data_IF_206146982380
#
_entry.id   IF_206146982380
#
_cell.length_a   1.000
_cell.length_b   1.000
_cell.length_c   1.000
_cell.angle_alpha   90.00
_cell.angle_beta   90.00
_cell.angle_gamma   90.00
#
_symmetry.space_group_name_H-M   'P 1'
#
loop_
_entity.id
_entity.type
_entity.pdbx_description
1 polymer ?
#
# COMPACT_ATOMS: atom_id res chain seq x y z
N UNK A 1 36.07 13.67 -4.49
CA UNK A 1 34.98 13.60 -5.14
C UNK A 1 34.61 12.32 -5.47
N UNK A 2 33.51 12.05 -5.01
CA UNK A 2 32.49 10.85 -5.37
C UNK A 2 32.44 11.16 -6.79
N UNK A 3 32.99 9.74 -7.43
CA UNK A 3 32.07 9.70 -9.09
C UNK A 3 30.73 9.85 -9.21
N UNK A 4 30.00 10.79 -9.74
CA UNK A 4 28.62 10.53 -9.61
C UNK A 4 28.39 9.20 -10.98
N UNK A 5 27.48 8.20 -9.91
CA UNK A 5 27.26 7.00 -10.80
C UNK A 5 26.05 7.30 -11.30
N UNK A 6 25.62 7.50 -12.52
CA UNK A 6 24.12 7.81 -12.84
C UNK A 6 23.55 6.03 -13.09
N UNK A 7 22.67 6.56 -11.86
CA UNK A 7 21.42 5.86 -11.50
C UNK A 7 20.36 5.51 -12.30
N UNK A 8 20.19 4.59 -12.64
CA UNK A 8 19.17 3.96 -13.70
C UNK A 8 17.72 4.42 -12.94
N UNK A 9 16.85 5.18 -13.47
CA UNK A 9 15.25 5.84 -13.80
C UNK A 9 14.70 5.35 -14.32
N UNK A 10 13.20 4.77 -13.89
CA UNK A 10 12.05 4.49 -14.43
C UNK A 10 10.93 5.08 -14.14
N UNK A 11 9.81 4.83 -15.19
CA UNK A 11 8.57 4.95 -14.90
C UNK A 11 8.12 4.22 -14.11
N UNK A 12 7.03 4.49 -13.24
CA UNK A 12 5.97 3.51 -12.59
C UNK A 12 5.43 2.32 -14.27
N UNK A 13 5.44 1.24 -13.87
CA UNK A 13 5.35 -0.07 -14.52
C UNK A 13 6.33 0.04 -15.75
N UNK A 14 6.83 1.02 -15.72
CA UNK A 14 8.36 0.62 -17.17
C UNK A 14 9.13 -0.66 -17.13
N UNK A 15 9.50 -1.59 -17.98
CA UNK A 15 9.92 -2.47 -17.92
C UNK A 15 11.80 -1.84 -18.58
N UNK A 16 12.54 -2.65 -17.60
CA UNK A 16 14.14 -2.58 -17.91
C UNK A 16 14.67 -3.90 -18.50
N UNK A 17 15.70 -4.13 -18.76
CA UNK A 17 16.46 -5.49 -18.32
C UNK A 17 17.21 -5.26 -17.39
N UNK A 18 17.34 -6.74 -16.69
CA UNK A 18 17.84 -6.84 -15.38
C UNK A 18 19.08 -6.24 -15.00
N UNK A 19 19.84 -6.57 -16.40
CA UNK A 19 21.52 -6.10 -16.26
C UNK A 19 21.60 -4.86 -16.53
N UNK A 20 20.76 -4.07 -16.62
CA UNK A 20 21.00 -2.56 -16.74
C UNK A 20 20.94 -1.84 -15.62
N UNK A 21 20.33 -2.50 -14.30
CA UNK A 21 20.41 -2.26 -12.72
C UNK A 21 21.83 -2.07 -12.17
N UNK A 22 22.30 -1.16 -12.13
CA UNK A 22 24.13 -1.21 -11.51
C UNK A 22 24.09 -1.91 -10.45
N UNK A 23 25.12 -2.67 -10.49
CA UNK A 23 25.88 -2.90 -9.27
C UNK A 23 26.77 -2.18 -8.22
N UNK A 24 26.45 -1.66 -7.34
CA UNK A 24 27.19 -0.91 -6.77
C UNK A 24 28.19 -1.58 -5.43
N UNK A 25 29.36 -1.12 -5.55
CA UNK A 25 30.19 -1.54 -4.50
C UNK A 25 29.35 -0.63 -3.10
N UNK A 26 28.81 -1.64 -1.65
CA UNK A 26 28.22 -1.05 -0.72
C UNK A 26 27.91 -0.06 0.17
N UNK A 27 30.02 0.64 -0.27
CA UNK A 27 30.05 2.19 0.05
C UNK A 27 29.05 3.02 -0.84
N UNK A 28 29.04 2.88 -2.21
CA UNK A 28 28.66 3.93 -3.08
C UNK A 28 26.69 3.30 -3.12
N UNK A 29 26.28 2.17 -2.79
CA UNK A 29 24.79 2.07 -2.73
C UNK A 29 24.63 2.97 -0.98
N UNK A 30 25.12 2.66 -0.31
CA UNK A 30 24.53 3.26 1.02
C UNK A 30 24.92 4.59 0.43
N UNK A 31 25.97 5.46 -0.06
CA UNK A 31 25.97 6.80 -0.21
C UNK A 31 24.96 7.55 -0.93
N UNK A 32 24.43 6.68 -2.03
CA UNK A 32 23.59 7.19 -3.09
C UNK A 32 22.10 6.64 -2.44
N UNK A 33 21.91 6.08 -2.12
CA UNK A 33 20.55 5.41 -0.94
C UNK A 33 20.32 6.71 -0.04
N UNK A 34 21.53 7.07 1.12
CA UNK A 34 21.28 8.15 1.88
C UNK A 34 21.11 9.72 1.12
N UNK A 35 21.77 9.78 -0.04
CA UNK A 35 21.55 11.05 -1.18
C UNK A 35 20.45 11.49 -1.47
N UNK A 36 19.83 10.48 -1.85
CA UNK A 36 18.21 10.25 -2.38
C UNK A 36 17.00 10.34 -0.93
N UNK A 37 17.78 9.65 -0.25
CA UNK A 37 16.33 9.53 1.20
C UNK A 37 16.95 11.64 1.89
N UNK A 38 17.72 11.89 1.35
CA UNK A 38 17.80 13.92 1.95
C UNK A 38 16.84 14.23 1.26
N UNK A 39 16.09 13.99 -0.12
CA UNK A 39 15.26 14.97 -0.42
C UNK A 39 13.73 14.36 0.03
N UNK A 40 13.28 15.34 0.54
CA UNK A 40 11.65 15.42 1.28
C UNK A 40 10.72 14.57 -0.27
N UNK A 41 10.84 14.69 -1.56
CA UNK A 41 10.11 14.51 -2.23
C UNK A 41 10.41 12.85 -2.47
N UNK A 42 11.64 12.06 -2.03
CA UNK A 42 11.78 10.77 -2.20
C UNK A 42 11.24 10.22 -1.07
N UNK A 43 11.12 8.83 -1.63
CA UNK A 43 10.91 7.51 -0.12
C UNK A 43 11.65 6.59 -1.25
N UNK A 44 11.59 5.64 -0.34
CA UNK A 44 11.71 3.68 -0.31
C UNK A 44 10.20 3.51 -0.44
N UNK A 45 9.99 2.84 -1.47
CA UNK A 45 9.11 2.14 -2.22
C UNK A 45 9.06 0.53 -1.66
N UNK A 46 10.73 -0.16 -2.29
CA UNK A 46 11.14 -1.29 -1.76
C UNK A 46 12.49 -1.34 -1.47
N UNK A 47 12.71 -2.42 -0.86
CA UNK A 47 14.24 -2.51 -0.33
C UNK A 47 14.09 -3.76 -0.31
N UNK A 48 15.04 -5.45 -1.10
CA UNK A 48 14.31 -5.96 -0.86
C UNK A 48 15.74 -6.95 -1.11
N UNK A 49 15.88 -8.19 -0.37
CA UNK A 49 17.10 -9.44 -0.93
C UNK A 49 16.78 -10.85 -1.56
N UNK A 50 17.14 -11.07 -2.13
CA UNK A 50 17.03 -12.34 -2.85
C UNK A 50 18.42 -13.24 -3.21
N UNK A 51 18.65 -14.61 -3.08
CA UNK A 51 19.65 -15.53 -3.73
C UNK A 51 20.13 -15.50 -5.09
N UNK A 52 20.29 -15.69 -5.65
CA UNK A 52 21.01 -15.29 -7.20
C UNK A 52 21.99 -16.03 -7.51
N UNK A 53 22.32 -17.31 -7.33
CA UNK A 53 23.47 -18.08 -7.47
C UNK A 53 24.46 -18.21 -6.21
N UNK A 54 25.40 -17.79 -6.43
CA UNK A 54 26.60 -17.82 -5.32
C UNK A 54 26.16 -16.47 -4.27
N UNK A 55 25.43 -15.43 -4.69
CA UNK A 55 25.19 -14.23 -4.48
C UNK A 55 23.84 -14.02 -3.73
N UNK A 56 23.94 -13.17 -2.72
CA UNK A 56 23.06 -12.61 -2.06
C UNK A 56 22.80 -11.08 -3.02
N UNK A 57 21.86 -10.98 -3.86
CA UNK A 57 21.38 -9.44 -4.30
C UNK A 57 20.22 -8.58 -3.98
N UNK A 58 20.98 -7.34 -3.46
CA UNK A 58 20.04 -6.54 -2.56
C UNK A 58 20.07 -5.96 -3.72
N UNK A 59 18.28 -5.16 -4.11
CA UNK A 59 17.53 -4.11 -4.53
C UNK A 59 17.25 -3.20 -3.98
N UNK A 60 17.37 -1.98 -4.22
CA UNK A 60 16.70 -0.56 -3.76
C UNK A 60 15.38 0.03 -4.70
N UNK A 61 14.47 0.75 -4.54
CA UNK A 61 13.79 1.07 -5.41
C UNK A 61 13.27 2.59 -4.23
N UNK A 62 13.72 3.88 -5.05
CA UNK A 62 13.69 5.13 -4.50
C UNK A 62 12.50 6.26 -5.42
N UNK A 63 11.56 6.00 -4.85
CA UNK A 63 10.26 6.79 -5.80
C UNK A 63 10.48 8.57 -5.60
N UNK A 64 10.85 9.12 -6.59
CA UNK A 64 10.18 10.49 -6.66
C UNK A 64 9.48 11.24 -6.96
N UNK A 65 8.28 11.69 -5.97
CA UNK A 65 7.18 12.12 -6.15
C UNK A 65 6.87 13.56 -6.95
N UNK A 66 7.84 14.50 -7.20
CA UNK A 66 8.69 15.31 -8.10
C UNK A 66 8.15 15.07 -9.15
N UNK A 67 9.28 14.25 -9.63
CA UNK A 67 9.35 14.07 -11.28
C UNK A 67 8.67 12.50 -11.58
N UNK A 68 8.41 11.76 -10.89
CA UNK A 68 7.49 10.83 -11.06
C UNK A 68 8.24 9.58 -11.62
N UNK A 69 9.63 9.72 -11.46
CA UNK A 69 10.76 8.37 -11.67
C UNK A 69 10.86 8.01 -10.11
N UNK A 70 11.53 6.53 -10.72
CA UNK A 70 11.91 5.26 -9.52
C UNK A 70 13.45 5.20 -9.72
N UNK A 71 14.45 5.77 -9.06
CA UNK A 71 15.73 5.18 -8.80
C UNK A 71 16.25 3.84 -8.64
N UNK A 72 16.25 2.95 -9.02
CA UNK A 72 16.95 1.37 -9.17
C UNK A 72 18.05 1.57 -8.53
N UNK A 73 18.83 0.72 -7.73
CA UNK A 73 19.93 0.11 -7.16
C UNK A 73 20.14 -0.75 -6.94
N UNK A 74 21.44 -1.55 -7.15
CA UNK A 74 21.57 -2.65 -6.71
C UNK A 74 23.27 -3.18 -6.29
N UNK A 75 23.16 -4.20 -4.76
CA UNK A 75 24.41 -4.57 -4.75
C UNK A 75 24.30 -5.99 -4.64
N UNK A 76 25.60 -6.59 -4.77
CA UNK A 76 26.11 -7.91 -4.92
C UNK A 76 27.05 -8.33 -3.16
N UNK A 77 26.58 -9.27 -2.72
CA UNK A 77 26.96 -10.09 -1.36
C UNK A 77 27.11 -11.40 -1.45
N UNK A 78 28.67 -11.73 -1.65
CA UNK A 78 28.84 -13.72 -2.05
C UNK A 78 27.98 -14.24 -0.85
N UNK A 79 27.52 -15.32 -0.75
CA UNK A 79 26.89 -16.11 -0.05
C UNK A 79 27.99 -16.67 0.85
N UNK A 80 28.03 -15.89 2.28
CA UNK A 80 29.23 -16.67 3.49
C UNK A 80 28.63 -16.98 4.49
N UNK A 81 29.19 -17.69 5.78
CA UNK A 81 27.87 -18.01 6.69
C UNK A 81 28.12 -16.54 7.61
N UNK A 82 26.51 -15.75 7.84
CA UNK A 82 26.66 -14.76 8.34
C UNK A 82 27.38 -13.35 7.90
N UNK A 83 26.58 -12.90 6.61
CA UNK A 83 27.46 -11.36 5.77
C UNK A 83 26.83 -10.42 6.76
N UNK A 84 27.87 -9.59 7.17
CA UNK A 84 27.20 -8.14 7.94
C UNK A 84 27.41 -6.99 7.06
N UNK A 85 26.74 -6.20 7.39
CA UNK A 85 26.17 -5.26 6.20
C UNK A 85 26.14 -3.85 7.58
N UNK A 86 26.52 -2.68 7.32
CA UNK A 86 26.20 -1.77 7.81
C UNK A 86 24.35 -0.93 7.68
N UNK A 87 23.74 -1.15 8.84
CA UNK A 87 22.39 -0.33 8.41
C UNK A 87 22.67 0.73 8.21
N UNK A 88 21.24 1.01 7.29
CA UNK A 88 20.92 2.31 6.38
C UNK A 88 20.36 3.09 7.67
N UNK A 89 18.76 2.04 8.49
CA UNK A 89 18.16 2.36 9.11
C UNK A 89 18.61 3.61 10.26
N UNK A 90 19.75 3.20 10.83
CA UNK A 90 20.47 4.02 11.78
C UNK A 90 20.30 5.70 11.05
N UNK A 91 20.63 5.90 10.22
CA UNK A 91 20.45 6.82 9.02
C UNK A 91 19.05 7.61 8.39
N UNK A 92 18.61 6.38 7.99
CA UNK A 92 17.25 6.90 6.89
C UNK A 92 15.92 5.33 8.01
N UNK A 93 15.72 5.82 9.04
CA UNK A 93 14.94 5.01 9.70
C UNK A 93 13.72 3.94 8.78
N UNK A 94 12.88 4.72 7.82
CA UNK A 94 11.89 4.28 6.90
C UNK A 94 13.10 2.41 6.62
N UNK A 95 13.64 2.31 6.20
CA UNK A 95 14.33 1.37 5.81
C UNK A 95 14.67 -0.01 6.88
N UNK A 96 14.34 0.23 8.16
CA UNK A 96 14.07 -0.56 9.19
C UNK A 96 13.68 -1.84 8.65
N UNK A 97 12.10 -1.76 8.62
CA UNK A 97 11.21 -2.91 8.11
C UNK A 97 12.20 -3.81 6.94
N UNK A 98 12.47 -3.22 6.20
CA UNK A 98 13.05 -3.56 5.05
C UNK A 98 14.58 -4.63 5.30
N UNK A 99 15.25 -4.18 6.60
CA UNK A 99 16.27 -4.74 6.88
C UNK A 99 16.10 -5.92 7.58
N UNK A 100 15.20 -5.65 8.52
CA UNK A 100 14.46 -6.84 9.33
C UNK A 100 14.25 -7.88 8.53
N UNK A 101 13.06 -7.58 7.39
CA UNK A 101 13.14 -8.71 5.99
C UNK A 101 13.76 -9.40 5.23
N UNK A 102 15.04 -8.55 5.20
CA UNK A 102 16.61 -8.86 4.48
C UNK A 102 16.61 -9.96 5.40
N UNK A 103 17.14 -9.65 6.65
CA UNK A 103 17.53 -10.44 7.85
C UNK A 103 17.35 -11.52 7.83
N UNK A 104 15.35 -11.67 7.87
CA UNK A 104 15.02 -12.82 7.87
C UNK A 104 14.72 -13.85 7.06
N UNK A 105 14.72 -13.30 5.77
CA UNK A 105 15.20 -14.35 4.23
C UNK A 105 16.14 -14.41 3.95
N UNK A 106 17.16 -13.77 4.23
CA UNK A 106 19.03 -14.13 3.99
C UNK A 106 19.67 -14.33 4.80
N UNK A 107 19.58 -13.96 6.09
CA UNK A 107 20.45 -14.10 7.13
C UNK A 107 21.73 -12.78 7.04
N UNK A 108 21.38 -11.72 6.58
CA UNK A 108 22.29 -10.65 6.59
C UNK A 108 22.07 -9.75 8.24
N UNK A 109 22.95 -9.83 8.61
CA UNK A 109 23.17 -9.17 10.10
C UNK A 109 23.28 -7.92 9.08
N UNK A 110 22.55 -6.63 10.05
CA UNK A 110 22.72 -5.24 10.02
C UNK A 110 23.13 -4.94 10.70
N UNK A 111 24.68 -4.27 10.98
CA UNK A 111 25.78 -3.48 12.42
C UNK A 111 24.94 -2.27 12.48
N UNK A 112 24.69 -2.14 13.61
CA UNK A 112 24.19 -0.47 14.49
C UNK A 112 22.69 -0.17 13.98
N UNK A 113 21.60 -1.47 13.60
CA UNK A 113 20.45 -1.28 13.42
C UNK A 113 19.42 -1.10 14.53
N UNK A 114 19.05 -0.01 14.34
CA UNK A 114 17.82 0.77 15.68
C UNK A 114 16.97 -0.30 16.13
N UNK A 115 16.27 -1.40 15.77
CA UNK A 115 15.48 -2.10 16.14
C UNK A 115 15.07 -3.42 15.26
N UNK A 116 16.04 -4.57 15.65
CA UNK A 116 16.69 -5.77 14.90
C UNK A 116 15.65 -6.77 15.54
N UNK A 117 14.13 -6.63 15.10
CA UNK A 117 13.31 -7.58 15.85
C UNK A 117 12.83 -8.07 15.01
N UNK A 118 12.31 -9.64 15.06
CA UNK A 118 11.17 -10.36 14.06
C UNK A 118 10.16 -9.51 13.48
N UNK A 119 9.54 -9.78 12.23
CA UNK A 119 8.43 -9.14 11.24
C UNK A 119 8.04 -9.86 10.82
N UNK A 120 8.34 -10.66 10.43
CA UNK A 120 7.25 -11.65 9.50
C UNK A 120 6.85 -13.33 9.94
N UNK A 121 7.89 -13.82 10.40
CA UNK A 121 8.24 -15.19 10.54
C UNK A 121 7.80 -16.06 9.21
N UNK A 122 8.64 -15.89 7.84
CA UNK A 122 8.48 -16.54 7.19
C UNK A 122 9.03 -17.92 7.33
N UNK A 123 8.16 -19.02 6.73
CA UNK A 123 8.64 -20.36 6.96
C UNK A 123 9.88 -20.85 6.97
N UNK A 124 10.32 -20.22 5.72
CA UNK A 124 11.79 -20.58 5.35
C UNK A 124 12.91 -19.71 5.89
N UNK A 125 12.56 -19.11 6.88
CA UNK A 125 13.25 -17.90 7.53
C UNK A 125 14.59 -18.39 7.84
N UNK A 126 15.83 -18.02 7.33
CA UNK A 126 17.35 -18.24 8.31
C UNK A 126 17.32 -19.18 9.34
N UNK A 127 16.68 -18.15 10.32
CA UNK A 127 17.08 -18.77 11.99
C UNK A 127 15.40 -19.11 12.16
N UNK A 128 15.36 -20.91 12.27
CA UNK A 128 14.21 -21.71 12.38
C UNK A 128 13.71 -21.35 14.31
N UNK A 129 14.64 -21.31 14.57
CA UNK A 129 14.46 -20.68 16.35
C UNK A 129 13.66 -19.63 16.86
N UNK A 130 13.60 -18.40 15.92
CA UNK A 130 13.05 -17.47 15.74
C UNK A 130 11.00 -17.61 15.77
N UNK A 131 10.42 -18.09 16.63
CA UNK A 131 9.24 -17.93 16.54
C UNK A 131 8.11 -17.05 17.14
N UNK A 132 7.26 -16.57 16.33
CA UNK A 132 6.18 -15.85 16.58
C UNK A 132 5.68 -15.69 18.73
N UNK A 133 5.73 -16.73 19.01
CA UNK A 133 5.74 -16.93 20.55
C UNK A 133 7.03 -16.71 21.43
N UNK A 134 7.99 -16.48 21.02
CA UNK A 134 8.89 -16.25 21.59
C UNK A 134 9.53 -15.01 21.03
N UNK A 135 8.40 -13.92 21.21
CA UNK A 135 9.35 -12.56 20.56
C UNK A 135 9.76 -12.23 21.39
N UNK A 136 11.02 -11.00 21.07
CA UNK A 136 11.66 -10.77 22.11
C UNK A 136 11.11 -9.16 23.08
N UNK A 137 10.21 -9.31 23.80
CA UNK A 137 9.63 -7.83 23.71
C UNK A 137 10.74 -6.85 25.26
N UNK A 138 10.78 -5.61 24.71
CA UNK A 138 11.12 -5.03 26.04
C UNK A 138 10.58 -5.31 26.91
N UNK A 139 11.24 -5.66 28.19
CA UNK A 139 10.78 -5.57 29.48
C UNK A 139 11.45 -4.60 30.39
N UNK A 140 10.45 -3.83 31.42
CA UNK A 140 11.34 -3.31 32.38
C UNK A 140 10.92 -3.98 33.55
N UNK A 141 11.61 -4.49 34.77
CA UNK A 141 11.94 -5.27 36.17
C UNK A 141 11.38 -3.65 36.77
N UNK A 142 10.18 -3.70 37.72
CA UNK A 142 9.67 -3.14 38.43
C UNK A 142 8.74 -3.24 39.20
N UNK A 143 8.33 -3.17 40.25
CA UNK A 143 7.16 -3.76 40.94
C UNK A 143 6.03 -2.65 40.87
N UNK A 144 6.50 -1.78 40.23
CA UNK A 144 5.17 -0.18 40.23
C UNK A 144 4.43 -0.03 38.71
N UNK A 145 5.31 -1.66 37.53
CA UNK A 145 4.75 -1.29 36.40
C UNK A 145 4.08 -2.59 36.24
N UNK A 146 3.33 -2.46 35.13
CA UNK A 146 2.26 -3.64 34.68
C UNK A 146 2.39 -3.77 32.93
N UNK A 147 2.46 -4.89 33.05
CA UNK A 147 2.21 -5.49 31.56
C UNK A 147 1.01 -5.72 31.08
N UNK A 148 1.03 -4.78 29.65
CA UNK A 148 -0.90 -5.19 28.93
C UNK A 148 -0.77 -5.84 27.56
N UNK A 149 -1.32 -6.80 27.42
CA UNK A 149 -1.60 -7.47 26.28
C UNK A 149 -2.84 -6.90 25.49
N UNK A 150 -2.56 -6.96 24.08
CA UNK A 150 -3.68 -6.87 23.11
C UNK A 150 -3.37 -7.23 22.46
N UNK A 151 -4.47 -8.40 21.50
CA UNK A 151 -4.21 -8.90 20.64
C UNK A 151 -3.97 -10.49 20.31
N UNK A 152 -3.80 -11.13 19.79
CA UNK A 152 -3.44 -10.89 18.22
C UNK A 152 -5.12 -11.09 17.78
N UNK A 153 -6.04 -11.56 18.18
CA UNK A 153 -7.02 -11.46 17.82
C UNK A 153 -7.84 -10.36 18.55
N UNK A 154 -8.72 -9.57 17.62
CA UNK A 154 -9.11 -8.12 18.31
C UNK A 154 -10.82 -8.17 17.37
N UNK A 155 -11.48 -8.40 18.50
CA UNK A 155 -13.04 -8.24 17.86
C UNK A 155 -13.62 -8.02 16.44
N UNK A 156 -12.64 -8.28 15.59
CA UNK A 156 -13.34 -7.77 14.02
C UNK A 156 -13.27 -6.92 13.39
N UNK A 157 -12.66 -5.70 14.31
CA UNK A 157 -12.29 -4.33 14.16
C UNK A 157 -11.22 -3.52 13.21
N UNK A 158 -9.63 -4.25 13.79
CA UNK A 158 -8.95 -4.31 13.04
C UNK A 158 -7.98 -6.15 12.64
N UNK A 159 -7.03 -5.52 11.58
CA UNK A 159 -6.30 -6.99 11.57
C UNK A 159 -5.65 -6.97 12.77
N UNK A 160 -4.82 -8.87 12.70
CA UNK A 160 -4.20 -9.53 13.75
C UNK A 160 -2.77 -9.03 13.89
N UNK A 161 -2.60 -8.82 14.91
CA UNK A 161 -1.36 -7.85 15.32
C UNK A 161 -1.23 -8.04 17.33
N UNK A 162 -0.24 -8.19 17.66
CA UNK A 162 -0.04 -8.01 19.02
C UNK A 162 0.48 -6.77 19.36
N UNK A 163 -0.15 -6.30 21.25
CA UNK A 163 0.17 -4.50 21.01
C UNK A 163 0.65 -5.50 22.52
N UNK A 164 1.85 -4.57 22.89
CA UNK A 164 2.38 -4.90 24.28
C UNK A 164 2.21 -3.40 24.91
N UNK A 165 1.74 -3.12 26.12
CA UNK A 165 2.00 -1.74 26.38
C UNK A 165 2.41 -2.40 27.97
N UNK A 166 3.43 -1.04 28.35
CA UNK A 166 4.08 -1.16 29.66
C UNK A 166 3.27 0.07 30.75
N UNK A 167 3.13 -0.50 31.30
CA UNK A 167 2.03 1.16 32.00
C UNK A 167 2.24 1.33 33.59
N UNK A 168 1.87 2.29 34.18
CA UNK A 168 2.25 3.00 35.21
C UNK A 168 0.85 3.43 35.62
N UNK A 169 -0.07 2.11 36.08
CA UNK A 169 -1.76 2.76 36.60
C UNK A 169 -2.32 2.79 35.09
N UNK A 170 -2.71 3.43 34.47
CA UNK A 170 -3.24 4.27 33.48
C UNK A 170 -2.39 5.13 32.35
N UNK A 171 -1.08 5.44 32.85
CA UNK A 171 0.13 5.92 31.94
C UNK A 171 0.85 4.65 31.30
N UNK A 172 0.60 5.13 30.16
CA UNK A 172 1.53 4.45 28.70
C UNK A 172 2.83 5.16 29.08
N UNK A 173 3.73 4.11 29.05
CA UNK A 173 5.31 4.40 29.33
C UNK A 173 6.23 4.03 27.62
N UNK A 174 5.75 2.30 27.81
CA UNK A 174 6.17 2.14 26.60
C UNK A 174 5.16 1.22 25.70
N UNK A 175 4.65 1.21 24.15
CA UNK A 175 4.09 0.58 23.35
C UNK A 175 4.73 -0.19 22.45
N UNK A 176 5.21 -1.23 22.49
CA UNK A 176 5.61 -2.64 21.15
C UNK A 176 5.04 -3.30 20.82
N UNK A 177 4.97 -3.49 18.98
CA UNK A 177 3.97 -3.38 18.28
C UNK A 177 4.42 -5.09 17.58
N UNK A 178 4.30 -6.58 17.91
CA UNK A 178 4.81 -7.69 17.03
C UNK A 178 3.72 -7.93 15.81
N UNK A 179 4.48 -7.42 14.93
CA UNK A 179 3.88 -7.92 13.70
C UNK A 179 3.68 -9.80 13.17
N UNK A 180 3.89 -10.04 12.26
CA UNK A 180 3.68 -11.22 11.06
C UNK A 180 2.50 -12.24 11.69
N UNK A 181 1.41 -11.73 12.14
CA UNK A 181 0.08 -12.23 12.39
C UNK A 181 -0.42 -12.94 11.34
N UNK A 182 -0.67 -12.18 10.36
CA UNK A 182 -0.88 -12.17 9.05
C UNK A 182 -0.20 -12.49 7.79
N UNK A 183 1.07 -12.78 7.74
CA UNK A 183 1.99 -13.39 7.54
C UNK A 183 1.52 -15.00 6.67
N UNK A 184 1.15 -14.50 5.38
CA UNK A 184 0.75 -15.68 4.28
C UNK A 184 1.65 -16.66 3.55
N UNK A 185 3.49 -16.07 3.34
CA UNK A 185 4.01 -16.21 2.38
C UNK A 185 3.73 -15.87 0.93
N UNK A 186 3.18 -15.16 0.35
CA UNK A 186 2.58 -14.55 -1.01
C UNK A 186 3.65 -14.51 -2.10
N UNK A 187 4.79 -13.91 -1.72
CA UNK A 187 5.96 -13.47 -2.54
C UNK A 187 6.11 -14.95 -2.71
N UNK A 188 6.85 -16.17 -2.24
CA UNK A 188 7.03 -17.31 -2.33
C UNK A 188 6.20 -18.47 -2.88
N UNK A 189 4.51 -17.97 -2.95
CA UNK A 189 3.50 -18.44 -3.35
C UNK A 189 3.35 -18.03 -4.71
N UNK A 190 3.60 -16.70 -5.30
CA UNK A 190 3.99 -16.42 -6.51
C UNK A 190 5.12 -16.91 -7.37
N UNK A 191 5.87 -17.40 -6.45
CA UNK A 191 7.29 -17.90 -7.28
C UNK A 191 6.90 -19.74 -7.57
N UNK A 192 5.81 -20.07 -6.99
CA UNK A 192 5.49 -21.65 -6.78
C UNK A 192 4.62 -21.69 -8.08
N UNK A 193 3.44 -20.87 -8.51
CA UNK A 193 2.44 -20.74 -9.33
C UNK A 193 2.88 -20.68 -10.64
N UNK A 194 2.87 -21.49 -11.45
CA UNK A 194 2.74 -21.60 -12.68
C UNK A 194 1.90 -20.88 -14.09
N UNK A 195 0.39 -20.96 -13.35
CA UNK A 195 -0.22 -20.50 -14.48
C UNK A 195 -0.39 -18.77 -14.28
N UNK A 196 -0.31 -18.24 -14.83
CA UNK A 196 -0.83 -16.90 -15.07
C UNK A 196 -2.02 -16.40 -14.21
N UNK A 197 -3.31 -17.29 -14.23
CA UNK A 197 -4.55 -17.35 -13.53
C UNK A 197 -4.58 -17.49 -12.02
N UNK A 198 -3.66 -18.70 -11.59
CA UNK A 198 -3.20 -18.76 -10.14
C UNK A 198 -2.56 -17.57 -9.82
N UNK A 199 -1.35 -16.65 -10.26
CA UNK A 199 -0.87 -15.26 -9.95
C UNK A 199 -1.61 -14.61 -9.88
N UNK A 200 -2.86 -13.94 -10.68
CA UNK A 200 -4.21 -13.55 -10.64
C UNK A 200 -4.35 -13.51 -9.25
N UNK A 201 -5.02 -14.52 -9.00
CA UNK A 201 -5.97 -14.74 -8.04
C UNK A 201 -5.25 -14.49 -6.89
N UNK A 202 -3.83 -14.79 -6.67
CA UNK A 202 -2.85 -14.70 -5.76
C UNK A 202 -2.56 -13.04 -4.89
N UNK A 203 -2.69 -12.05 -6.43
CA UNK A 203 -2.76 -11.18 -5.69
C UNK A 203 -3.78 -10.54 -5.50
N UNK A 204 -5.19 -11.02 -5.53
CA UNK A 204 -6.65 -10.57 -5.23
C UNK A 204 -6.59 -10.85 -3.64
N UNK A 205 -5.87 -11.97 -3.09
CA UNK A 205 -5.84 -12.20 -1.48
C UNK A 205 -4.83 -12.05 -0.86
N UNK A 206 -4.24 -10.84 -1.20
CA UNK A 206 -2.77 -10.33 -0.60
C UNK A 206 -3.52 -9.28 0.46
N UNK A 207 -4.68 -8.70 0.18
CA UNK A 207 -5.41 -7.95 1.01
C UNK A 207 -7.03 -8.44 0.61
N UNK A 208 -7.70 -8.82 1.72
CA UNK A 208 -9.22 -8.95 1.34
C UNK A 208 -9.90 -8.09 1.09
N UNK A 209 -9.76 -6.74 1.36
CA UNK A 209 -10.61 -5.73 0.85
C UNK A 209 -10.04 -4.75 0.31
N UNK A 210 -8.54 -5.29 -0.85
CA UNK A 210 -7.68 -3.81 -1.54
C UNK A 210 -7.60 -5.10 -2.63
N UNK A 211 -8.80 -5.82 -2.93
CA UNK A 211 -8.57 -6.76 -4.06
C UNK A 211 -8.46 -6.13 -5.77
N UNK A 212 -9.09 -5.51 -6.10
CA UNK A 212 -9.03 -4.47 -7.19
C UNK A 212 -7.53 -3.84 -7.03
N UNK A 213 -6.87 -3.02 -5.96
CA UNK A 213 -5.76 -2.31 -6.05
C UNK A 213 -4.44 -3.19 -5.93
N UNK A 214 -4.42 -4.57 -5.74
CA UNK A 214 -3.21 -5.59 -5.52
C UNK A 214 -3.48 -6.06 -6.71
N UNK A 215 -5.17 -6.71 -7.15
CA UNK A 215 -4.84 -6.93 -9.02
C UNK A 215 -4.34 -6.03 -10.10
N UNK A 216 -4.82 -5.18 -10.03
CA UNK A 216 -4.44 -3.52 -10.79
C UNK A 216 -3.01 -3.63 -11.04
N UNK A 217 -2.11 -4.02 -9.72
CA UNK A 217 -0.21 -3.05 -9.58
C UNK A 217 -0.28 -4.39 -10.38
N UNK A 218 -0.50 -5.99 -9.53
CA UNK A 218 0.12 -7.10 -10.45
C UNK A 218 -0.09 -6.97 -12.20
N UNK A 219 -1.72 -6.89 -12.81
CA UNK A 219 -1.68 -6.86 -14.07
C UNK A 219 -1.07 -5.95 -14.78
N UNK A 220 -0.96 -4.59 -14.09
CA UNK A 220 0.18 -3.94 -14.93
C UNK A 220 1.61 -4.27 -14.73
N UNK A 221 1.93 -4.95 -13.62
CA UNK A 221 3.42 -5.37 -14.10
C UNK A 221 3.63 -6.85 -14.72
N UNK A 222 3.16 -7.50 -14.78
CA UNK A 222 2.95 -8.59 -16.08
C UNK A 222 3.19 -8.07 -17.68
N UNK A 223 2.10 -6.82 -17.52
CA UNK A 223 1.60 -6.51 -18.88
C UNK A 223 2.78 -6.03 -19.37
N UNK A 224 3.33 -5.24 -18.80
CA UNK A 224 4.85 -4.52 -18.88
C UNK A 224 5.90 -4.76 -19.19
N UNK A 225 6.32 -6.25 -18.07
CA UNK A 225 6.63 -7.47 -18.13
C UNK A 225 7.21 -8.04 -19.71
N UNK A 226 5.71 -8.47 -20.42
CA UNK A 226 5.54 -9.21 -21.32
C UNK A 226 4.87 -8.45 -22.92
N UNK A 227 5.19 -6.97 -22.05
CA UNK A 227 5.49 -5.99 -23.47
C UNK A 227 3.36 -6.40 -23.95
N UNK A 228 2.26 -6.35 -22.92
CA UNK A 228 1.86 -6.49 -23.47
C UNK A 228 0.55 -5.19 -23.26
N UNK A 229 -0.03 -4.64 -23.96
CA UNK A 229 -1.15 -3.57 -24.03
C UNK A 229 -2.43 -3.77 -24.12
N UNK A 230 -2.91 -2.93 -22.97
CA UNK A 230 -4.47 -2.80 -23.05
C UNK A 230 -5.36 -1.60 -23.58
N UNK A 231 -6.26 -0.97 -24.08
CA UNK A 231 -6.70 -0.60 -24.69
C UNK A 231 -6.79 0.49 -23.72
N UNK A 232 -7.25 2.18 -23.49
CA UNK A 232 -7.11 3.32 -22.87
C UNK A 232 -8.43 3.12 -22.05
N UNK A 233 -9.84 2.27 -22.96
CA UNK A 233 -10.73 2.04 -22.32
C UNK A 233 -10.97 1.42 -20.66
N UNK A 234 -10.51 0.25 -21.25
CA UNK A 234 -9.71 -0.56 -20.21
C UNK A 234 -9.29 -0.16 -19.30
N UNK A 235 -7.96 0.87 -19.39
CA UNK A 235 -7.49 1.58 -18.26
C UNK A 235 -8.26 2.47 -17.29
N UNK A 236 -9.27 2.62 -18.00
CA UNK A 236 -9.73 3.54 -17.59
C UNK A 236 -11.06 2.75 -16.64
N UNK A 237 -11.15 1.82 -16.92
CA UNK A 237 -12.59 0.78 -16.37
C UNK A 237 -12.08 0.16 -15.13
N UNK A 238 -10.82 -0.04 -14.82
CA UNK A 238 -9.73 -0.42 -14.04
C UNK A 238 -9.60 0.38 -12.82
N UNK A 239 -9.93 1.60 -13.42
CA UNK A 239 -9.36 3.11 -12.36
C UNK A 239 -10.87 3.54 -11.72
N UNK A 240 -12.11 3.43 -12.53
CA UNK A 240 -13.29 3.34 -11.79
C UNK A 240 -13.50 2.27 -11.01
N UNK A 241 -12.83 0.90 -11.18
CA UNK A 241 -12.86 0.06 -10.30
C UNK A 241 -12.57 0.31 -8.69
N UNK A 242 -10.80 0.90 -9.15
CA UNK A 242 -10.09 1.03 -7.97
C UNK A 242 -10.65 2.04 -7.06
N UNK A 243 -11.66 3.22 -7.95
CA UNK A 243 -12.15 4.68 -7.01
C UNK A 243 -13.66 3.73 -6.23
N UNK A 244 -14.32 3.14 -7.20
CA UNK A 244 -15.21 2.37 -6.33
C UNK A 244 -14.70 1.86 -5.12
N UNK A 245 -13.94 1.01 -4.90
CA UNK A 245 -13.07 0.20 -3.60
C UNK A 245 -12.70 1.19 -2.63
N UNK A 246 -12.01 2.41 -3.45
CA UNK A 246 -11.54 3.70 -2.13
C UNK A 246 -12.66 4.39 -1.30
N UNK A 247 -13.97 4.14 -2.17
CA UNK A 247 -15.09 4.83 -1.84
C UNK A 247 -15.68 4.20 -0.86
N UNK A 248 -15.83 2.29 -0.55
CA UNK A 248 -16.60 1.65 -0.54
C UNK A 248 -15.59 1.73 0.96
N UNK A 249 -14.34 1.68 1.27
CA UNK A 249 -13.18 1.55 2.15
C UNK A 249 -13.63 3.20 3.21
N UNK A 250 -13.20 3.97 2.35
CA UNK A 250 -12.99 5.40 3.14
C UNK A 250 -14.69 5.29 4.19
N UNK A 251 -15.38 5.34 3.02
CA UNK A 251 -16.69 5.52 3.76
C UNK A 251 -17.12 4.14 5.48
N UNK A 252 -16.67 2.97 4.64
CA UNK A 252 -16.37 2.25 5.69
C UNK A 252 -15.48 2.78 7.24
N UNK A 253 -14.17 2.92 6.97
CA UNK A 253 -13.07 3.53 7.69
C UNK A 253 -14.14 5.09 8.45
N UNK A 254 -14.52 5.85 7.94
CA UNK A 254 -15.64 6.65 8.94
C UNK A 254 -16.50 6.11 9.68
N UNK A 255 -17.41 5.20 9.10
CA UNK A 255 -18.26 4.45 9.85
C UNK A 255 -16.89 3.90 11.43
N UNK A 256 -16.10 3.16 10.74
CA UNK A 256 -15.28 2.97 11.84
C UNK A 256 -15.00 4.06 12.83
N UNK A 257 -14.93 5.09 12.65
CA UNK A 257 -14.38 6.27 13.43
C UNK A 257 -15.49 6.45 14.12
N UNK A 258 -16.59 6.53 13.54
CA UNK A 258 -18.01 6.59 14.73
C UNK A 258 -18.10 5.92 15.40
N UNK A 259 -17.92 4.33 15.20
CA UNK A 259 -17.96 3.16 16.43
C UNK A 259 -17.11 3.77 17.56
N UNK A 260 -15.99 3.82 17.19
CA UNK A 260 -14.59 4.11 18.23
C UNK A 260 -15.18 5.70 19.05
N UNK A 261 -15.89 6.11 18.84
CA UNK A 261 -16.51 7.43 19.64
C UNK A 261 -17.80 7.08 20.14
N UNK A 262 -18.71 5.95 19.59
CA UNK A 262 -19.86 5.50 20.25
C UNK A 262 -21.39 6.31 19.61
N UNK A 263 -20.57 6.96 18.19
CA UNK A 263 -21.52 8.13 17.77
C UNK A 263 -22.51 6.59 16.83
N UNK A 264 -23.39 5.95 17.02
CA UNK A 264 -23.96 4.84 16.37
C UNK A 264 -24.90 5.08 15.46
N UNK A 265 -25.28 6.35 15.46
CA UNK A 265 -25.72 7.00 14.07
C UNK A 265 -25.08 7.15 12.95
N UNK A 266 -23.82 8.00 12.97
CA UNK A 266 -23.11 7.77 11.68
C UNK A 266 -22.67 6.81 11.81
N UNK A 267 -22.47 5.99 12.54
CA UNK A 267 -21.58 4.17 12.18
C UNK A 267 -22.42 3.62 11.31
N UNK A 268 -24.30 3.44 11.68
CA UNK A 268 -25.01 3.01 10.98
C UNK A 268 -25.22 3.71 9.67
N UNK A 269 -25.16 4.67 9.00
CA UNK A 269 -25.53 5.32 8.15
C UNK A 269 -24.41 5.28 7.14
N UNK A 270 -23.25 5.62 7.61
CA UNK A 270 -21.89 5.32 6.83
C UNK A 270 -22.13 3.76 6.43
N UNK A 271 -22.12 2.89 7.27
CA UNK A 271 -22.71 0.89 6.83
C UNK A 271 -23.07 1.25 5.69
N UNK A 272 -24.36 1.52 5.88
CA UNK A 272 -25.37 1.30 4.72
C UNK A 272 -25.06 1.93 3.60
N UNK A 273 -24.33 3.12 3.29
CA UNK A 273 -23.95 3.82 2.46
C UNK A 273 -22.65 3.06 1.82
N UNK A 274 -21.64 2.37 2.44
CA UNK A 274 -20.60 1.09 1.66
C UNK A 274 -21.49 0.02 0.95
N UNK A 275 -22.58 -0.51 1.76
CA UNK A 275 -23.46 -1.78 1.55
C UNK A 275 -24.11 -1.60 -0.31
N UNK A 276 -24.40 0.22 -0.65
CA UNK A 276 -24.83 0.23 -1.83
C UNK A 276 -23.52 0.09 -2.99
N UNK A 277 -22.96 0.67 -2.47
CA UNK A 277 -21.14 0.78 -3.41
C UNK A 277 -20.87 -0.76 -3.77
N UNK A 278 -20.20 -1.83 -2.61
CA UNK A 278 -19.85 -2.79 -2.69
C UNK A 278 -21.28 -4.05 -3.55
N UNK A 279 -22.21 -3.44 -3.11
CA UNK A 279 -23.41 -4.34 -4.03
C UNK A 279 -23.35 -3.94 -5.81
N UNK A 280 -23.06 -2.75 -5.57
CA UNK A 280 -23.13 -2.14 -7.76
C UNK A 280 -21.61 -3.24 -8.18
N UNK A 281 -20.69 -3.02 -7.11
CA UNK A 281 -19.69 -4.23 -7.51
C UNK A 281 -19.25 -5.31 -7.58
N UNK A 282 -20.38 -6.02 -7.21
CA UNK A 282 -21.54 -7.39 -7.02
C UNK A 282 -21.88 -7.04 -8.48
N UNK A 283 -22.55 -7.02 -8.81
CA UNK A 283 -23.46 -6.31 -9.66
C UNK A 283 -22.76 -6.54 -11.27
N UNK A 284 -21.54 -5.45 -10.77
CA UNK A 284 -20.46 -5.41 -12.26
C UNK A 284 -19.98 -7.01 -12.45
N UNK A 285 -19.48 -7.45 -11.29
CA UNK A 285 -18.52 -8.95 -11.71
C UNK A 285 -18.83 -10.08 -10.84
N UNK A 286 -19.71 -10.11 -10.00
CA UNK A 286 -20.33 -11.15 -9.54
C UNK A 286 -19.93 -11.08 -7.75
N UNK A 287 -19.07 -10.30 -7.57
CA UNK A 287 -17.91 -10.26 -6.26
C UNK A 287 -18.29 -9.04 -5.61
N UNK A 288 -18.58 -9.15 -4.18
CA UNK A 288 -18.51 -7.55 -3.33
C UNK A 288 -17.24 -6.96 -3.26
N UNK A 289 -15.86 -7.47 -4.13
CA UNK A 289 -14.75 -6.98 -3.18
C UNK A 289 -14.02 -7.04 -4.78
N UNK A 290 -14.95 -7.40 -5.50
CA UNK A 290 -14.37 -6.63 -7.38
C UNK A 290 -12.95 -7.80 -7.63
N UNK A 291 -13.31 -9.08 -7.13
CA UNK A 291 -12.64 -10.40 -7.14
C UNK A 291 -13.13 -10.92 -8.57
N UNK A 292 -12.08 -11.25 -9.50
CA UNK A 292 -12.39 -11.97 -10.67
C UNK A 292 -12.24 -10.47 -11.99
N UNK A 293 -11.85 -9.75 -10.85
CA UNK A 293 -12.61 -8.28 -12.73
C UNK A 293 -11.52 -7.87 -12.93
N UNK A 294 -10.32 -8.11 -12.64
CA UNK A 294 -8.57 -7.36 -13.08
C UNK A 294 -8.08 -8.35 -13.48
N UNK A 295 -8.06 -8.61 -14.71
CA UNK A 295 -6.86 -9.66 -15.31
C UNK A 295 -5.48 -9.52 -15.72
N UNK A 296 -4.76 -9.80 -15.89
CA UNK A 296 -3.60 -9.61 -17.24
C UNK A 296 -3.79 -9.21 -18.47
N UNK A 297 -3.88 -8.33 -18.85
CA UNK A 297 -4.24 -8.57 -20.37
C UNK A 297 -5.70 -8.12 -20.83
N UNK A 298 -6.72 -7.81 -19.64
CA UNK A 298 -8.21 -7.73 -20.08
C UNK A 298 -8.97 -8.08 -19.05
N UNK A 299 -10.44 -8.08 -19.08
CA UNK A 299 -11.40 -8.44 -18.45
C UNK A 299 -12.32 -9.16 -18.53
N UNK A 300 -13.32 -9.85 -17.92
CA UNK A 300 -14.21 -10.96 -18.32
C UNK A 300 -15.40 -10.27 -17.89
N UNK A 301 -15.50 -8.54 -17.74
CA UNK A 301 -15.95 -8.24 -17.16
C UNK A 301 -16.34 -6.68 -17.36
N UNK A 302 -16.50 -6.11 -19.14
CA UNK A 302 -16.55 -4.52 -19.31
C UNK A 302 -17.75 -4.17 -18.86
N UNK A 303 -17.62 -2.80 -18.70
CA UNK A 303 -18.42 -2.08 -18.07
C UNK A 303 -19.49 -1.51 -19.25
N UNK A 304 -20.79 -1.87 -18.76
CA UNK A 304 -21.59 -1.67 -20.07
C UNK A 304 -22.44 -0.31 -19.71
N UNK A 305 -23.22 -0.05 -20.68
CA UNK A 305 -23.72 1.04 -21.30
C UNK A 305 -25.03 1.17 -20.21
N UNK A 306 -25.56 -0.33 -19.67
CA UNK A 306 -26.27 -0.35 -18.32
C UNK A 306 -26.09 0.22 -17.36
N UNK A 307 -24.27 -0.52 -16.93
CA UNK A 307 -23.66 -0.17 -15.63
C UNK A 307 -23.10 0.82 -15.85
N UNK A 308 -22.85 1.54 -16.39
CA UNK A 308 -22.58 3.36 -16.63
C UNK A 308 -24.05 3.72 -15.58
N UNK A 309 -25.29 3.46 -16.49
CA UNK A 309 -26.59 4.16 -15.87
C UNK A 309 -26.61 4.03 -14.28
N UNK A 310 -26.68 2.56 -14.00
CA UNK A 310 -26.41 2.16 -12.70
C UNK A 310 -25.67 2.99 -11.95
N UNK A 311 -24.29 2.44 -12.26
CA UNK A 311 -23.40 3.73 -10.96
C UNK A 311 -23.64 4.77 -10.72
N UNK A 312 -24.06 5.53 -11.75
CA UNK A 312 -24.16 7.24 -11.70
C UNK A 312 -25.25 7.14 -10.84
N UNK A 313 -26.64 6.32 -10.53
CA UNK A 313 -27.74 6.66 -9.75
C UNK A 313 -27.18 5.83 -8.50
N UNK A 314 -25.79 5.21 -8.51
CA UNK A 314 -25.84 4.81 -6.96
C UNK A 314 -24.84 5.39 -6.63
N UNK A 315 -24.21 6.37 -7.35
CA UNK A 315 -23.27 7.24 -6.58
C UNK A 315 -23.84 8.80 -6.50
N UNK A 316 -25.27 9.04 -7.07
CA UNK A 316 -25.74 9.85 -6.68
C UNK A 316 -26.82 10.00 -5.65
N UNK A 317 -27.28 8.56 -5.05
CA UNK A 317 -27.72 8.57 -4.27
C UNK A 317 -27.36 8.36 -2.93
N UNK A 318 -25.76 8.10 -2.85
CA UNK A 318 -24.62 7.56 -2.03
C UNK A 318 -24.22 9.59 -1.75
N UNK A 319 -23.75 10.13 -2.74
CA UNK A 319 -23.49 11.32 -2.16
C UNK A 319 -24.55 12.37 -1.98
N UNK A 320 -25.60 12.38 -2.39
CA UNK A 320 -26.31 13.15 -1.28
C UNK A 320 -26.81 12.62 0.03
N UNK A 321 -27.16 11.86 0.21
CA UNK A 321 -26.88 10.77 1.79
C UNK A 321 -25.55 10.90 2.53
N UNK A 322 -24.42 10.82 1.63
CA UNK A 322 -23.01 11.39 2.38
C UNK A 322 -22.66 12.57 3.09
N UNK A 323 -23.20 13.60 2.23
CA UNK A 323 -22.77 15.24 1.68
C UNK A 323 -23.42 15.30 3.03
N UNK A 324 -24.96 14.85 3.82
CA UNK A 324 -25.52 15.41 4.64
C UNK A 324 -25.51 14.42 5.82
N UNK A 325 -25.02 13.31 5.94
CA UNK A 325 -24.27 12.74 7.53
C UNK A 325 -23.52 12.91 7.80
N UNK A 326 -21.98 13.44 6.49
CA UNK A 326 -20.94 13.69 7.17
C UNK A 326 -20.88 15.36 7.56
N UNK A 327 -21.56 15.98 7.03
CA UNK A 327 -21.70 17.66 7.55
C UNK A 327 -22.18 17.40 8.95
N UNK A 328 -23.42 16.79 9.16
CA UNK A 328 -24.01 16.33 10.57
C UNK A 328 -22.73 15.93 11.38
N UNK A 329 -21.95 14.91 11.24
CA UNK A 329 -20.86 14.56 11.56
C UNK A 329 -19.54 15.50 12.28
N UNK A 330 -19.29 16.04 11.44
CA UNK A 330 -18.48 17.22 10.92
C UNK A 330 -18.68 18.20 12.20
N UNK A 331 -20.19 18.21 12.73
CA UNK A 331 -20.18 19.66 13.36
C UNK A 331 -21.15 19.34 14.85
N UNK A 332 -21.08 17.75 14.69
CA UNK A 332 -21.19 17.08 16.54
C UNK A 332 -20.48 17.57 17.23
N UNK A 333 -20.47 18.33 18.64
CA UNK A 333 -19.45 18.77 19.37
C UNK A 333 -18.93 17.10 20.08
N UNK A 334 -19.89 16.61 20.37
CA UNK A 334 -19.35 15.07 20.82
C UNK A 334 -18.22 14.40 20.12
N UNK A 335 -18.19 14.41 18.79
CA UNK A 335 -17.84 13.62 17.92
C UNK A 335 -16.38 14.87 17.82
N UNK A 336 -16.38 16.10 17.47
CA UNK A 336 -15.30 16.94 17.12
C UNK A 336 -14.35 16.98 18.54
N UNK A 337 -14.69 17.30 19.44
CA UNK A 337 -13.85 16.75 20.85
C UNK A 337 -13.28 15.32 21.03
N UNK A 338 -13.70 14.79 20.11
CA UNK A 338 -13.20 12.91 20.21
C UNK A 338 -12.31 13.11 19.25
N UNK A 339 -11.92 13.64 18.24
CA UNK A 339 -11.37 13.48 16.75
C UNK A 339 -10.30 14.75 16.79
N UNK A 340 -10.39 16.13 17.43
CA UNK A 340 -10.13 17.36 17.21
C UNK A 340 -8.33 17.11 18.26
N UNK A 341 -7.50 17.40 17.47
CA UNK A 341 -6.27 17.12 18.69
C UNK A 341 -5.89 16.45 19.04
N UNK A 342 -6.60 14.89 18.44
CA UNK A 342 -6.06 13.54 19.14
C UNK A 342 -5.38 12.75 18.50
N UNK A 343 -3.94 12.29 18.81
CA UNK A 343 -2.94 11.60 17.95
C UNK A 343 -2.32 11.81 16.93
N UNK A 344 -1.81 13.37 16.80
CA UNK A 344 -1.44 14.32 16.33
C UNK A 344 0.05 13.77 15.58
N UNK A 345 -0.02 13.23 14.56
CA UNK A 345 1.17 13.02 13.98
C UNK A 345 1.71 14.10 13.09
N UNK A 346 2.83 14.58 13.55
CA UNK A 346 3.71 15.67 13.14
C UNK A 346 4.35 15.44 10.95
N UNK A 347 4.31 16.27 10.33
CA UNK A 347 4.91 16.35 8.91
C UNK A 347 6.22 15.56 9.65
N UNK A 348 7.24 15.84 10.31
CA UNK A 348 9.08 15.47 10.86
C UNK A 348 8.12 13.71 11.20
N UNK A 349 7.31 13.40 11.90
CA UNK A 349 7.32 12.34 12.52
C UNK A 349 6.92 11.42 11.56
N UNK A 350 6.01 11.63 10.48
CA UNK A 350 5.35 10.86 9.28
C UNK A 350 6.56 10.94 8.35
N UNK A 351 7.14 11.88 7.83
CA UNK A 351 8.63 11.76 6.99
C UNK A 351 9.38 10.76 7.86
N UNK A 352 9.68 10.92 9.27
CA UNK A 352 10.75 9.83 10.09
C UNK A 352 10.35 8.16 9.87
N UNK A 353 9.10 7.72 9.91
CA UNK A 353 8.37 6.85 9.54
C UNK A 353 8.10 6.07 8.26
N UNK A 354 8.51 6.89 6.97
CA UNK A 354 8.06 6.67 5.76
C UNK A 354 6.60 6.76 5.71
N UNK A 355 5.61 7.38 6.22
CA UNK A 355 4.36 7.38 5.67
C UNK A 355 4.27 7.56 4.28
N UNK A 356 3.11 6.74 3.74
CA UNK A 356 2.97 7.23 2.50
C UNK A 356 1.29 7.05 2.41
N UNK A 357 1.03 7.22 1.41
CA UNK A 357 -0.71 7.68 1.02
C UNK A 357 -1.55 8.23 1.79
N UNK A 358 -2.91 8.49 2.49
CA UNK A 358 -3.38 9.10 3.12
C UNK A 358 -3.00 8.89 4.22
N UNK A 359 -1.81 8.52 5.28
CA UNK A 359 -1.53 8.66 6.43
C UNK A 359 0.18 10.01 6.00
N UNK A 360 -0.17 9.61 5.07
CA UNK A 360 1.23 11.11 4.68
C UNK A 360 0.55 12.72 4.21
N UNK A 361 -0.69 12.09 3.24
CA UNK A 361 -1.73 13.35 2.79
C UNK A 361 -2.29 14.28 4.07
N UNK A 362 -2.82 13.44 5.21
CA UNK A 362 -3.23 13.87 6.36
C UNK A 362 -1.81 14.74 7.38
N UNK A 363 -0.65 14.70 6.93
CA UNK A 363 0.49 15.70 7.49
C UNK A 363 1.20 16.59 6.33
N UNK A 364 0.36 16.93 5.24
CA UNK A 364 1.25 17.57 4.66
C UNK A 364 1.98 17.12 3.58
N UNK A 365 2.27 16.38 3.59
CA UNK A 365 2.97 15.54 2.38
C UNK A 365 2.49 14.84 1.36
N UNK A 366 2.40 15.11 0.69
CA UNK A 366 2.10 15.17 -0.77
C UNK A 366 2.56 14.09 -1.61
N UNK A 367 2.28 12.62 -1.64
CA UNK A 367 2.42 11.14 -1.57
C UNK A 367 0.89 10.78 -2.03
N UNK A 368 0.48 11.08 -3.28
CA UNK A 368 -0.23 10.02 -3.90
C UNK A 368 -0.04 9.83 -4.96
N UNK A 369 0.31 8.38 -5.89
CA UNK A 369 0.65 7.79 -6.63
C UNK A 369 -0.20 8.12 -8.24
N UNK A 370 -1.28 8.44 -7.82
CA UNK A 370 -2.49 8.69 -8.60
C UNK A 370 -1.77 9.91 -9.83
N UNK A 371 -1.55 10.81 -8.44
CA UNK A 371 -0.86 12.03 -8.96
C UNK A 371 0.59 12.38 -9.44
N UNK A 372 1.78 11.72 -8.39
CA UNK A 372 3.14 11.78 -8.65
C UNK A 372 3.67 10.87 -9.24
N UNK A 373 3.00 9.63 -9.68
CA UNK A 373 3.59 8.09 -10.38
C UNK A 373 2.42 7.77 -11.36
N UNK A 374 1.57 8.73 -12.00
CA UNK A 374 0.27 8.36 -12.80
C UNK A 374 0.71 6.94 -13.83
N UNK A 375 -0.32 5.81 -13.25
CA UNK A 375 -0.75 5.00 -13.86
C UNK A 375 -2.21 4.70 -14.69
N UNK A 376 -2.41 4.05 -15.47
CA UNK A 376 -3.43 3.49 -16.03
C UNK A 376 -4.73 4.65 -16.55
N UNK A 377 -5.72 4.36 -15.90
CA UNK A 377 -7.11 5.36 -16.33
C UNK A 377 -6.25 7.03 -15.79
N UNK A 378 -5.66 6.95 -14.52
CA UNK A 378 -5.26 8.35 -14.28
C UNK A 378 -3.30 8.91 -15.29
N UNK A 379 -3.47 8.20 -16.20
CA UNK A 379 -2.09 8.68 -16.67
C UNK A 379 -3.51 9.53 -17.74
N UNK A 380 -4.34 8.89 -18.12
CA UNK A 380 -5.63 9.65 -19.33
C UNK A 380 -6.58 10.74 -18.65
N UNK A 381 -6.72 10.58 -17.35
CA UNK A 381 -7.23 11.76 -16.93
C UNK A 381 -6.88 11.88 -15.39
N UNK A 382 -6.00 12.83 -15.40
CA UNK A 382 -5.42 13.56 -14.46
C UNK A 382 -6.37 13.53 -13.14
N UNK A 383 -5.20 12.93 -11.78
CA UNK A 383 -5.78 13.29 -10.68
C UNK A 383 -5.50 14.16 -9.46
N UNK A 384 -6.19 15.10 -9.09
CA UNK A 384 -6.02 16.35 -8.03
C UNK A 384 -5.86 15.61 -6.44
N UNK A 385 -4.80 15.63 -6.18
CA UNK A 385 -4.58 14.90 -4.91
C UNK A 385 -5.13 16.24 -3.46
N UNK A 386 -5.16 15.31 -2.77
CA UNK A 386 -5.83 15.97 -1.28
C UNK A 386 -4.85 16.30 -0.16
N UNK A 387 -4.35 17.10 0.59
CA UNK A 387 -3.44 17.45 1.90
C UNK A 387 -3.95 17.90 2.77
N UNK A 388 -3.89 17.82 3.75
CA UNK A 388 -4.53 17.99 5.05
C UNK A 388 -2.89 18.50 5.92
N UNK A 389 -3.16 19.98 6.80
CA UNK A 389 -1.68 19.92 7.42
C UNK A 389 -1.36 19.35 9.09
N UNK A 390 -2.85 18.80 9.50
CA UNK A 390 -3.32 18.55 10.92
C UNK A 390 -2.71 17.66 11.61
N UNK A 391 -2.41 16.12 10.85
CA UNK A 391 -2.76 14.93 11.01
C UNK A 391 -3.03 14.37 12.27
N UNK A 392 -3.87 14.98 12.61
CA UNK A 392 -4.94 13.98 14.20
C UNK A 392 -5.97 13.29 13.15
N UNK A 393 -7.00 12.77 14.28
CA UNK A 393 -8.14 12.31 14.10
C UNK A 393 -8.74 12.77 13.09
N UNK A 394 -9.06 14.05 13.11
CA UNK A 394 -9.98 14.48 12.83
C UNK A 394 -9.40 15.37 10.79
N UNK A 395 -8.35 15.26 11.11
CA UNK A 395 -7.64 15.89 9.42
C UNK A 395 -7.91 13.81 9.24
N UNK A 396 -7.92 12.76 9.64
CA UNK A 396 -7.80 11.23 9.14
C UNK A 396 -9.85 11.29 8.37
N UNK A 397 -10.94 12.10 9.46
CA UNK A 397 -11.80 11.77 8.69
C UNK A 397 -12.17 13.06 7.72
N UNK A 398 -11.76 14.15 7.91
CA UNK A 398 -11.60 15.22 6.85
C UNK A 398 -10.76 15.00 5.50
N UNK A 399 -10.08 14.11 5.07
CA UNK A 399 -9.35 13.86 4.19
C UNK A 399 -10.59 12.60 3.51
N UNK A 400 -10.85 11.62 4.05
CA UNK A 400 -12.03 10.65 3.80
C UNK A 400 -12.96 11.68 3.33
N UNK A 401 -13.61 12.37 3.93
CA UNK A 401 -14.65 12.92 3.76
C UNK A 401 -14.31 13.93 1.76
N UNK A 402 -13.36 14.39 1.69
CA UNK A 402 -12.61 15.23 0.55
C UNK A 402 -12.60 13.98 -0.77
N UNK A 403 -11.84 13.54 -0.13
CA UNK A 403 -11.45 12.38 -1.50
C UNK A 403 -12.42 11.37 -1.87
N UNK A 404 -13.61 10.87 -0.74
CA UNK A 404 -14.79 10.63 -1.96
C UNK A 404 -15.79 11.61 -2.69
N UNK A 405 -15.45 12.41 -2.14
CA UNK A 405 -15.88 13.59 -3.09
C UNK A 405 -15.50 13.82 -4.54
N UNK A 406 -13.79 13.81 -4.17
CA UNK A 406 -13.24 13.36 -5.88
C UNK A 406 -13.05 12.44 -6.04
N UNK A 407 -13.16 11.35 -5.84
CA UNK A 407 -13.09 10.17 -6.73
C UNK A 407 -14.88 9.73 -7.11
N UNK A 408 -15.52 10.04 -6.67
CA UNK A 408 -17.08 10.28 -7.44
C UNK A 408 -16.86 11.38 -8.31
N UNK A 409 -16.28 12.61 -8.45
CA UNK A 409 -16.28 13.42 -9.58
C UNK A 409 -15.19 12.75 -10.72
N UNK A 410 -14.17 12.15 -10.00
CA UNK A 410 -13.06 11.64 -11.20
C UNK A 410 -13.94 10.32 -12.13
N UNK A 411 -14.75 9.58 -11.33
CA UNK A 411 -15.08 8.32 -11.79
C UNK A 411 -16.75 9.18 -12.96
N UNK A 412 -17.45 10.23 -12.48
CA UNK A 412 -18.00 10.79 -13.48
C UNK A 412 -17.24 11.86 -15.08
N UNK A 413 -16.25 11.69 -14.44
CA UNK A 413 -15.67 13.04 -15.39
C UNK A 413 -15.15 11.31 -16.40
N UNK A 414 -14.67 10.32 -16.24
CA UNK A 414 -14.30 9.32 -16.67
C UNK A 414 -15.01 8.33 -17.28
N UNK A 415 -16.37 7.80 -17.06
CA UNK A 415 -17.73 7.53 -17.56
C UNK A 415 -17.90 8.72 -18.86
N UNK A 416 -17.82 9.74 -18.94
CA UNK A 416 -18.00 11.15 -19.87
C UNK A 416 -16.85 10.74 -20.99
N UNK A 417 -15.51 10.32 -20.68
CA UNK A 417 -14.88 10.47 -21.71
C UNK A 417 -14.69 8.86 -22.60
N UNK A 418 -15.38 7.94 -21.85
CA UNK A 418 -15.50 6.43 -21.93
C UNK A 418 -16.29 6.34 -23.39
N UNK A 419 -16.21 5.53 -24.54
CA UNK A 419 -16.85 5.05 -26.14
C UNK A 419 -16.98 4.30 -25.59
N UNK A 420 -18.78 3.95 -24.90
CA UNK A 420 -19.36 3.00 -24.81
C UNK A 420 -20.22 2.42 -26.49
N UNK A 421 -20.12 2.93 -27.56
CA UNK A 421 -20.78 2.47 -28.50
C UNK A 421 -19.83 1.39 -29.29
N UNK A 422 -18.34 2.06 -29.08
CA UNK A 422 -17.49 0.93 -29.57
C UNK A 422 -16.66 0.19 -28.79
N UNK A 423 -17.62 -0.54 -27.66
CA UNK A 423 -16.25 -1.00 -26.71
C UNK A 423 -16.39 -2.33 -27.11
N UNK A 424 -14.98 -2.40 -27.47
CA UNK A 424 -15.09 -3.67 -27.94
C UNK A 424 -13.92 -5.05 -26.49
N UNK A 425 -14.70 -6.01 -26.53
CA UNK A 425 -14.39 -7.71 -26.09
C UNK A 425 -12.50 -7.31 -25.69
N UNK A 426 -12.11 -7.61 -24.62
CA UNK A 426 -10.75 -7.51 -23.95
C UNK A 426 -11.02 -8.86 -22.81
N UNK A 427 -10.77 -9.94 -23.43
CA UNK A 427 -10.42 -10.89 -22.97
C UNK A 427 -9.19 -11.30 -22.05
N UNK A 428 -9.17 -11.71 -20.93
CA UNK A 428 -7.93 -12.27 -20.19
C UNK A 428 -6.71 -13.01 -20.85
N UNK A 429 -5.84 -12.37 -20.72
CA UNK A 429 -4.57 -13.09 -21.15
C UNK A 429 -4.09 -14.41 -20.72
N UNK A 430 -4.39 -16.11 -21.17
CA UNK A 430 -4.04 -17.18 -20.27
C UNK A 430 -2.62 -17.08 -20.03
N UNK A 431 -2.01 -16.64 -21.03
CA UNK A 431 -0.26 -16.62 -20.92
C UNK A 431 0.47 -15.00 -21.25
N UNK A 432 1.34 -14.66 -20.88
CA UNK A 432 2.17 -13.83 -20.91
C UNK A 432 3.50 -13.67 -21.18
N UNK A 433 4.16 -14.04 -22.52
CA UNK A 433 5.46 -14.12 -22.64
C UNK A 433 6.19 -12.81 -22.21
N UNK A 434 6.80 -13.18 -21.29
CA UNK A 434 7.50 -12.32 -20.09
C UNK A 434 9.19 -12.37 -20.86
N UNK A 435 9.63 -11.05 -21.04
CA UNK A 435 10.69 -10.48 -21.40
C UNK A 435 11.73 -11.74 -20.50
N UNK A 436 13.02 -12.16 -21.10
CA UNK A 436 13.97 -12.86 -19.97
C UNK A 436 14.96 -11.62 -19.11
N UNK A 437 15.07 -12.32 -17.99
CA UNK A 437 15.47 -11.30 -17.18
C UNK A 437 15.60 -9.81 -17.22
N UNK A 438 13.75 -9.35 -17.19
CA UNK A 438 13.49 -8.12 -16.73
C UNK A 438 12.85 -7.84 -15.28
N UNK A 439 12.87 -6.44 -15.76
CA UNK A 439 12.41 -5.74 -14.02
C UNK A 439 11.69 -4.52 -14.41
N UNK A 440 10.64 -4.62 -13.50
CA UNK A 440 9.50 -3.45 -13.85
C UNK A 440 9.31 -3.08 -11.63
N UNK A 441 8.55 -2.07 -11.65
CA UNK A 441 7.93 -1.73 -10.50
C UNK A 441 6.89 -0.96 -11.11
N UNK A 442 5.63 -1.74 -10.10
CA UNK A 442 4.01 -1.31 -10.41
C UNK A 442 3.48 -0.60 -9.28
N UNK A 443 2.92 0.56 -9.41
CA UNK A 443 2.60 1.17 -8.08
C UNK A 443 1.60 1.79 -8.24
N UNK A 444 0.58 1.41 -6.96
CA UNK A 444 -1.07 1.81 -7.12
C UNK A 444 -0.95 2.42 -5.89
N UNK A 445 -2.43 3.47 -6.14
CA UNK A 445 -2.54 4.42 -4.93
C UNK A 445 -3.93 3.11 -4.04
N UNK A 446 -3.39 2.84 -2.83
CA UNK A 446 -4.22 2.35 -2.24
C UNK A 446 -5.55 3.26 -1.60
N UNK A 447 -6.41 2.71 -0.47
CA UNK A 447 -7.06 3.42 0.00
C UNK A 447 -6.59 4.17 1.68
#
# INVERSE_FOLDING_TARGET
MAKEIELIRIKNAQSIPFQDIPVLQYSDFKSNMLALAEDKNTHCVNYFGFRQNSDFQLIACMADDKTGDIAVLSHKIPVQQHPVLESLAQYYFPLHIFEREIHENCGIDFAGHPFQKPVRYPHERVDQNQEINNYPFYTIESEELHEVGVGPIHAGVIEPGHFRFICNGETVLHLEIQLGWQHRGIEKLFLQKDKLLQRNLLAENIAGDTAIGHSLAFAQLMESLGETTVSDQLHLERCIALELERIAINVGDISALCVDVAYNLGASVFSVLRTGIINFTQQWCGNRLGKGMIRTGGTNYRLTPELKTRVLEVLEDFEKRFVEMSHYTYKLPSVENRFDNIGIVTTRQAQLIGSVGMAARMTNLMRDIRKTHPFAGFAILPYEAIVLPKGDVFARFLLRRKELKKSIAWIREALKIMDFENLKPEPPKREVNLKPSAFSVSLTEGW
#
